data_IF_672132493342
#
_entry.id   IF_672132493342
#
_cell.length_a   1.000
_cell.length_b   1.000
_cell.length_c   1.000
_cell.angle_alpha   90.00
_cell.angle_beta   90.00
_cell.angle_gamma   90.00
#
_symmetry.space_group_name_H-M   'P 1'
#
loop_
_entity.id
_entity.type
_entity.pdbx_description
1 polymer ?
#
# COMPACT_ATOMS: atom_id res chain seq x y z
N UNK A 1 -34.93 58.37 23.86
CA UNK A 1 -36.21 58.25 23.03
C UNK A 1 -35.44 56.48 22.03
N UNK A 2 -35.58 55.46 22.73
CA UNK A 2 -34.95 54.52 21.83
C UNK A 2 -35.67 53.67 20.46
N UNK A 3 -35.29 53.15 19.61
CA UNK A 3 -35.68 51.94 18.74
C UNK A 3 -34.34 51.90 17.72
N UNK A 4 -33.62 50.51 18.23
CA UNK A 4 -33.37 49.63 17.57
C UNK A 4 -34.46 49.28 17.06
N UNK A 5 -34.12 48.40 15.56
CA UNK A 5 -34.98 47.05 15.13
C UNK A 5 -33.87 46.18 14.12
N UNK A 6 -33.90 44.98 14.20
CA UNK A 6 -34.39 43.65 14.76
C UNK A 6 -33.48 42.75 13.91
N UNK A 7 -32.97 42.12 15.18
CA UNK A 7 -32.20 40.93 14.87
C UNK A 7 -32.64 39.92 14.85
N UNK A 8 -33.05 39.12 13.78
CA UNK A 8 -33.87 37.67 12.90
C UNK A 8 -33.92 37.59 11.80
N UNK A 9 -32.86 36.88 11.54
CA UNK A 9 -33.25 35.90 10.04
C UNK A 9 -32.26 34.53 10.58
N UNK A 10 -32.86 33.48 12.02
CA UNK A 10 -32.12 32.78 12.29
C UNK A 10 -32.67 31.60 10.57
N UNK A 11 -32.48 31.72 9.44
CA UNK A 11 -31.77 30.26 9.20
C UNK A 11 -30.96 29.49 9.86
N UNK A 12 -30.71 28.47 10.67
CA UNK A 12 -29.89 27.54 10.82
C UNK A 12 -29.90 27.19 9.60
N UNK A 13 -28.55 27.56 8.42
CA UNK A 13 -27.82 26.54 7.77
C UNK A 13 -28.20 25.37 8.24
N UNK A 14 -28.55 24.44 7.49
CA UNK A 14 -28.75 22.99 8.16
C UNK A 14 -27.57 22.15 7.99
N UNK A 15 -26.67 22.18 8.55
CA UNK A 15 -25.02 21.52 8.82
C UNK A 15 -25.87 20.15 8.57
N UNK A 16 -25.80 20.08 7.78
CA UNK A 16 -25.82 18.51 7.68
C UNK A 16 -24.75 17.96 8.47
N UNK A 17 -25.12 16.68 9.23
CA UNK A 17 -24.02 16.70 10.18
C UNK A 17 -23.00 15.93 9.60
N UNK A 18 -21.90 16.59 9.69
CA UNK A 18 -20.38 15.97 9.20
C UNK A 18 -20.28 14.82 9.08
N UNK A 19 -20.30 14.13 7.87
CA UNK A 19 -20.23 12.56 7.70
C UNK A 19 -19.40 12.24 8.63
N UNK A 20 -19.43 11.10 9.40
CA UNK A 20 -18.30 10.75 10.88
C UNK A 20 -17.11 10.43 9.69
N UNK A 21 -16.24 11.23 10.21
CA UNK A 21 -14.91 10.93 9.32
C UNK A 21 -14.14 9.63 9.17
N UNK A 22 -14.63 9.29 7.71
CA UNK A 22 -13.78 7.63 7.28
C UNK A 22 -12.20 7.61 8.12
N UNK A 23 -12.08 7.82 9.49
CA UNK A 23 -10.75 7.23 10.11
C UNK A 23 -10.04 6.41 9.39
N UNK A 24 -11.30 4.83 8.84
CA UNK A 24 -10.54 4.17 8.05
C UNK A 24 -9.50 4.00 6.88
N UNK A 25 -10.43 5.30 6.48
CA UNK A 25 -9.57 5.60 5.04
C UNK A 25 -8.56 6.09 5.51
N UNK A 26 -8.56 7.02 5.92
CA UNK A 26 -6.74 7.36 6.49
C UNK A 26 -6.21 6.90 7.03
N UNK A 27 -6.60 5.56 7.87
CA UNK A 27 -5.38 4.83 8.06
C UNK A 27 -5.13 3.86 6.53
N UNK A 28 -5.88 3.60 6.10
CA UNK A 28 -5.35 2.87 4.65
C UNK A 28 -4.70 3.65 3.84
N UNK A 29 -4.83 4.72 3.99
CA UNK A 29 -4.35 5.94 3.10
C UNK A 29 -2.38 5.82 3.83
N UNK A 30 -2.92 5.99 4.88
CA UNK A 30 -1.51 6.07 5.84
C UNK A 30 -0.28 4.53 5.51
N UNK A 31 -1.02 3.60 5.73
CA UNK A 31 -0.44 2.38 5.58
C UNK A 31 0.15 2.36 3.76
N UNK A 32 -0.90 2.59 2.73
CA UNK A 32 0.24 2.83 1.69
C UNK A 32 1.14 3.26 1.47
N UNK A 33 1.10 4.76 1.69
CA UNK A 33 2.30 5.64 1.71
C UNK A 33 3.63 4.49 2.69
N UNK A 34 3.14 4.13 3.83
CA UNK A 34 4.30 3.68 4.63
C UNK A 34 4.92 2.32 3.53
N UNK A 35 3.71 1.82 3.27
CA UNK A 35 4.29 0.68 1.82
C UNK A 35 5.23 1.85 1.17
N UNK A 36 5.15 2.34 0.50
CA UNK A 36 5.64 3.12 -0.66
C UNK A 36 6.90 3.76 -0.05
N UNK A 37 7.06 4.24 0.97
CA UNK A 37 8.15 4.73 2.00
C UNK A 37 9.19 3.41 1.98
N UNK A 38 8.92 2.67 2.66
CA UNK A 38 9.53 0.98 2.78
C UNK A 38 9.97 0.48 1.55
N UNK A 39 9.69 0.76 0.33
CA UNK A 39 9.79 0.04 -1.00
C UNK A 39 10.85 0.63 -1.49
N UNK A 40 10.80 2.59 -1.22
CA UNK A 40 12.24 3.44 -1.54
C UNK A 40 12.82 3.14 -0.50
N UNK A 41 12.85 3.06 0.95
CA UNK A 41 13.71 2.46 1.42
C UNK A 41 14.49 1.43 1.29
N UNK A 42 14.23 0.34 1.05
CA UNK A 42 14.53 -1.17 0.45
C UNK A 42 16.03 -0.35 -0.61
N UNK A 43 15.06 -0.36 -1.91
CA UNK A 43 15.79 0.22 -3.40
C UNK A 43 16.54 1.09 -2.82
N UNK A 44 16.54 2.33 -1.92
CA UNK A 44 17.86 3.22 -1.76
C UNK A 44 18.84 2.63 -0.93
N UNK A 45 18.49 1.29 -0.10
CA UNK A 45 19.66 0.88 1.11
C UNK A 45 19.10 1.02 1.86
N UNK A 46 18.48 2.11 2.63
CA UNK A 46 18.06 2.71 3.91
C UNK A 46 18.08 1.64 5.02
N UNK A 47 18.50 0.87 5.48
CA UNK A 47 18.24 0.10 6.48
C UNK A 47 17.54 0.86 7.80
N UNK A 48 18.11 1.60 8.03
CA UNK A 48 17.75 2.43 9.56
C UNK A 48 16.14 2.79 9.34
N UNK A 49 16.02 3.53 7.81
CA UNK A 49 14.51 4.05 7.31
C UNK A 49 13.65 2.78 6.91
N UNK A 50 13.96 1.87 6.74
CA UNK A 50 13.16 0.78 6.29
C UNK A 50 12.79 0.16 7.36
N UNK A 51 13.65 0.08 8.66
CA UNK A 51 13.06 -0.64 10.19
C UNK A 51 12.15 0.25 10.43
N UNK A 52 12.58 1.43 10.45
CA UNK A 52 11.30 3.00 10.83
C UNK A 52 9.83 2.74 9.98
N UNK A 53 9.75 2.45 8.77
CA UNK A 53 8.81 2.20 7.81
C UNK A 53 7.82 0.80 8.55
N UNK A 54 8.64 -0.24 8.77
CA UNK A 54 8.29 -1.52 9.28
C UNK A 54 7.56 -1.20 10.45
N UNK A 55 8.55 -0.46 11.53
CA UNK A 55 7.59 -0.12 13.02
C UNK A 55 6.42 0.76 12.78
N UNK A 56 6.41 2.09 11.74
CA UNK A 56 5.00 2.14 11.72
C UNK A 56 3.84 1.55 10.49
N UNK A 57 4.71 0.74 9.99
CA UNK A 57 3.01 0.07 9.30
C UNK A 57 2.48 -0.62 10.80
N UNK A 58 3.52 -1.41 11.73
CA UNK A 58 2.97 -2.09 13.13
C UNK A 58 2.24 -1.17 13.93
N UNK A 59 2.71 -0.15 13.54
CA UNK A 59 2.00 0.92 14.79
C UNK A 59 0.52 1.07 13.78
N UNK A 60 0.26 1.52 12.51
CA UNK A 60 -0.77 1.76 11.56
C UNK A 60 -2.00 0.14 12.33
N UNK A 61 -1.32 -0.92 12.47
CA UNK A 61 -2.01 -1.90 12.24
C UNK A 61 -2.92 -2.58 13.36
N UNK A 62 -1.92 -1.91 14.80
CA UNK A 62 -2.40 -2.20 15.80
C UNK A 62 -3.45 -0.84 16.26
N UNK A 63 -2.99 0.11 15.25
CA UNK A 63 -4.67 1.23 15.50
C UNK A 63 -5.98 0.63 14.50
N UNK A 64 -5.41 0.30 13.48
CA UNK A 64 -6.58 -0.33 12.89
C UNK A 64 -7.68 -1.06 13.86
N UNK A 65 -6.86 -2.37 14.71
CA UNK A 65 -7.48 -3.09 15.51
C UNK A 65 -8.28 -2.54 16.81
N UNK A 66 -7.43 -1.04 16.86
CA UNK A 66 -8.13 -0.48 18.20
C UNK A 66 -9.46 0.06 17.58
N UNK A 67 -9.58 0.73 16.29
CA UNK A 67 -10.74 0.74 15.73
C UNK A 67 -11.80 -0.40 15.59
N UNK A 68 -11.28 -1.45 15.13
CA UNK A 68 -12.04 -2.48 14.43
C UNK A 68 -12.78 -2.78 16.27
N UNK A 69 -11.97 -2.79 17.37
CA UNK A 69 -12.42 -3.39 18.17
C UNK A 69 -13.72 -2.21 19.43
N UNK A 70 -13.46 -0.78 18.56
CA UNK A 70 -14.12 0.42 18.98
C UNK A 70 -13.69 0.83 20.55
N UNK A 71 -12.37 0.57 20.60
CA UNK A 71 -11.48 0.98 21.90
C UNK A 71 -10.84 2.09 22.03
N UNK A 72 -10.99 3.20 20.47
CA UNK A 72 -9.83 3.97 20.15
C UNK A 72 -10.23 5.44 21.38
N UNK A 73 -9.61 6.00 22.23
CA UNK A 73 -10.13 6.78 23.54
C UNK A 73 -10.46 8.24 22.86
N UNK A 74 -9.46 8.43 21.79
CA UNK A 74 -9.34 9.77 21.49
C UNK A 74 -8.95 9.98 19.87
N UNK A 75 -9.85 10.09 18.81
CA UNK A 75 -9.20 9.96 17.18
C UNK A 75 -8.00 11.11 17.43
N UNK A 76 -7.00 11.18 16.90
CA UNK A 76 -6.49 12.22 16.93
C UNK A 76 -7.04 13.27 15.56
N UNK A 77 -7.19 14.77 15.49
CA UNK A 77 -7.48 15.66 15.05
C UNK A 77 -7.15 15.12 13.23
N UNK A 78 -8.17 14.63 13.10
CA UNK A 78 -8.18 14.39 11.20
C UNK A 78 -7.15 15.70 10.64
N UNK A 79 -7.25 16.80 10.87
CA UNK A 79 -6.59 17.78 10.24
C UNK A 79 -4.67 17.71 10.47
N UNK A 80 -4.17 16.96 11.31
CA UNK A 80 -3.31 16.74 12.05
C UNK A 80 -2.45 15.38 11.21
N UNK A 81 -3.49 14.54 10.69
CA UNK A 81 -3.27 13.39 10.25
C UNK A 81 -2.93 13.68 8.47
N UNK A 82 -4.26 14.63 8.12
CA UNK A 82 -3.72 14.70 6.85
C UNK A 82 -2.47 15.90 6.56
N UNK A 83 -2.07 16.52 7.61
CA UNK A 83 -0.99 17.31 7.23
C UNK A 83 0.32 15.95 7.37
N UNK A 84 0.09 15.48 7.74
CA UNK A 84 1.68 14.02 8.17
C UNK A 84 1.20 13.48 6.62
N UNK A 85 0.16 13.32 6.24
CA UNK A 85 -0.18 12.72 5.04
C UNK A 85 0.88 13.05 3.44
N UNK A 86 0.65 14.47 4.29
CA UNK A 86 1.46 15.24 2.84
C UNK A 86 2.12 15.12 3.04
N UNK A 87 2.90 15.46 3.90
CA UNK A 87 4.26 15.67 4.30
C UNK A 87 5.13 14.52 4.04
N UNK A 88 4.23 12.71 4.10
CA UNK A 88 4.50 11.75 3.69
C UNK A 88 5.07 11.69 1.51
N UNK A 89 3.54 12.42 1.56
CA UNK A 89 3.59 12.61 -0.46
C UNK A 89 4.78 13.11 -0.74
N UNK A 90 5.24 14.07 -0.13
CA UNK A 90 6.40 15.35 -0.76
C UNK A 90 7.54 14.67 -0.80
N UNK A 91 8.04 13.53 0.54
CA UNK A 91 8.88 12.94 1.16
C UNK A 91 9.06 12.21 0.11
N UNK A 92 7.75 10.87 -0.52
CA UNK A 92 8.31 9.93 -1.42
C UNK A 92 8.47 10.65 -2.32
N UNK A 93 7.84 11.82 -3.07
CA UNK A 93 7.64 12.42 -4.27
C UNK A 93 10.19 12.87 -4.59
N UNK A 94 10.53 13.18 -3.56
CA UNK A 94 11.72 13.63 -3.30
C UNK A 94 12.72 12.45 -3.49
N UNK A 95 12.22 11.26 -2.60
CA UNK A 95 12.72 10.27 -2.63
C UNK A 95 12.76 9.61 -4.08
N UNK A 96 11.75 9.59 -4.37
CA UNK A 96 11.76 8.45 -6.47
C UNK A 96 12.86 9.79 -6.91
N UNK A 97 12.48 10.95 -6.83
CA UNK A 97 13.58 11.47 -7.72
C UNK A 97 14.90 11.42 -7.56
N UNK A 98 15.24 11.52 -6.50
CA UNK A 98 16.72 11.09 -5.87
C UNK A 98 17.16 9.59 -6.48
N UNK A 99 16.48 8.52 -6.20
CA UNK A 99 16.60 7.14 -6.93
C UNK A 99 16.28 7.67 -8.69
N UNK A 100 15.72 8.33 -9.15
CA UNK A 100 15.67 8.22 -10.55
C UNK A 100 17.16 9.11 -11.06
N UNK A 101 17.65 9.93 -10.21
CA UNK A 101 18.74 11.01 -10.80
C UNK A 101 19.85 10.13 -10.42
N UNK A 102 19.58 9.26 -10.22
CA UNK A 102 21.16 8.18 -10.02
C UNK A 102 22.45 8.80 -8.63
N UNK A 103 21.90 9.15 -7.92
CA UNK A 103 22.23 9.28 -6.62
C UNK A 103 22.51 8.27 -5.93
N UNK A 104 23.80 7.62 -5.91
CA UNK A 104 24.01 6.50 -5.23
C UNK A 104 23.80 6.38 -3.53
N UNK A 105 22.29 5.44 -3.03
CA UNK A 105 22.27 5.49 -1.59
C UNK A 105 22.71 4.40 -1.22
N UNK A 106 22.99 4.81 0.02
CA UNK A 106 23.72 3.48 0.82
C UNK A 106 23.10 2.26 0.93
N UNK A 107 23.87 1.62 0.08
CA UNK A 107 23.10 -0.25 -0.07
C UNK A 107 22.83 -0.67 1.08
N UNK A 108 21.91 -1.59 1.51
CA UNK A 108 21.37 -2.71 2.43
C UNK A 108 22.60 -4.07 2.23
N UNK A 109 24.04 -3.88 2.70
CA UNK A 109 24.38 -5.14 3.08
C UNK A 109 23.89 -5.95 4.00
N UNK A 110 23.71 -7.23 2.86
CA UNK A 110 23.35 -8.27 4.32
C UNK A 110 23.83 -8.67 5.24
N UNK A 111 23.15 -8.35 6.01
CA UNK A 111 23.14 -8.81 7.86
C UNK A 111 23.76 -10.01 7.75
N UNK A 112 23.17 -10.71 6.87
CA UNK A 112 23.50 -12.50 7.16
C UNK A 112 24.26 -13.40 6.31
N UNK A 113 25.61 -12.42 6.11
CA UNK A 113 26.60 -13.21 5.18
C UNK A 113 28.49 -12.98 5.50
N UNK A 114 28.38 -11.87 6.88
CA UNK A 114 29.77 -11.79 7.27
C UNK A 114 30.46 -13.04 7.66
N UNK A 115 29.60 -14.34 7.90
CA UNK A 115 30.38 -15.65 8.54
C UNK A 115 30.16 -16.33 7.44
N UNK A 116 29.26 -16.53 6.26
CA UNK A 116 29.39 -17.72 5.19
C UNK A 116 30.03 -17.38 4.02
N UNK A 117 30.37 -16.07 3.69
CA UNK A 117 31.01 -15.49 2.78
C UNK A 117 32.95 -16.32 2.52
N UNK A 118 33.09 -17.07 3.77
CA UNK A 118 34.71 -17.43 3.58
C UNK A 118 34.47 -18.65 2.98
N UNK A 119 33.57 -19.31 3.18
CA UNK A 119 33.02 -20.94 2.70
C UNK A 119 32.53 -20.89 1.24
N UNK A 120 32.31 -19.64 0.59
CA UNK A 120 31.93 -19.69 -1.44
C UNK A 120 33.26 -19.67 -2.01
N UNK A 121 33.75 -21.29 -2.45
CA UNK A 121 34.61 -20.83 -4.02
C UNK A 121 34.37 -20.10 -4.28
N UNK A 122 34.74 -18.70 -5.08
CA UNK A 122 34.50 -18.36 -6.38
C UNK A 122 34.27 -19.21 -7.41
N UNK A 123 32.82 -19.69 -7.60
CA UNK A 123 31.83 -20.09 -8.62
C UNK A 123 32.22 -19.11 -10.12
N UNK A 124 32.38 -19.90 -10.87
CA UNK A 124 31.72 -19.11 -12.24
C UNK A 124 30.55 -18.81 -12.69
N UNK A 125 30.25 -17.47 -13.35
CA UNK A 125 29.19 -16.55 -13.58
C UNK A 125 28.01 -17.71 -13.79
N UNK A 126 27.37 -17.61 -12.88
CA UNK A 126 26.05 -18.27 -12.75
C UNK A 126 25.02 -17.77 -14.25
N UNK A 127 25.21 -18.78 -15.05
CA UNK A 127 24.45 -18.54 -16.32
C UNK A 127 22.54 -18.75 -15.94
N UNK A 128 22.10 -17.85 -15.87
CA UNK A 128 20.41 -17.62 -15.54
C UNK A 128 20.19 -18.93 -16.62
N UNK A 129 20.08 -19.92 -15.68
CA UNK A 129 19.01 -20.78 -16.45
C UNK A 129 18.17 -21.26 -15.92
N UNK A 130 17.03 -21.08 -16.76
CA UNK A 130 15.00 -21.89 -16.08
C UNK A 130 14.40 -20.40 -15.85
N UNK A 131 13.23 -20.11 -16.54
CA UNK A 131 12.07 -20.52 -16.55
C UNK A 131 11.10 -20.78 -17.41
N UNK A 132 11.62 -22.16 -18.20
CA UNK A 132 10.82 -22.73 -19.15
C UNK A 132 9.70 -23.71 -18.35
N UNK A 133 9.96 -24.25 -17.30
CA UNK A 133 8.92 -25.13 -16.44
C UNK A 133 7.63 -24.00 -16.39
N UNK A 134 7.41 -23.06 -15.67
CA UNK A 134 6.44 -22.29 -14.95
C UNK A 134 5.79 -22.08 -16.46
N UNK A 135 5.99 -21.53 -17.88
CA UNK A 135 5.62 -21.49 -18.86
C UNK A 135 4.46 -22.17 -19.57
N UNK A 136 4.84 -23.68 -18.98
CA UNK A 136 4.26 -25.01 -19.59
C UNK A 136 3.11 -24.75 -18.68
N UNK A 137 2.78 -24.88 -17.21
CA UNK A 137 1.64 -25.24 -16.24
C UNK A 137 0.98 -24.24 -16.48
N UNK A 138 1.51 -23.44 -17.33
CA UNK A 138 -0.24 -22.22 -17.37
C UNK A 138 -0.22 -22.83 -18.60
N UNK A 139 0.47 -22.44 -19.97
CA UNK A 139 -0.43 -23.25 -21.18
C UNK A 139 -1.55 -24.31 -20.74
N UNK A 140 -1.22 -24.98 -20.36
CA UNK A 140 -1.91 -25.53 -20.13
C UNK A 140 -3.04 -25.55 -19.15
N UNK A 141 -3.35 -25.34 -18.07
CA UNK A 141 -4.10 -24.77 -17.40
C UNK A 141 -4.93 -23.40 -18.38
N UNK A 142 -4.67 -22.79 -19.61
CA UNK A 142 -5.20 -22.40 -20.15
C UNK A 142 -5.47 -22.65 -21.46
N UNK A 143 -4.80 -23.84 -21.99
CA UNK A 143 -5.80 -24.93 -22.83
C UNK A 143 -6.89 -25.35 -22.01
N UNK A 144 -6.81 -25.96 -21.38
CA UNK A 144 -7.88 -26.72 -20.04
C UNK A 144 -9.03 -25.56 -20.06
N UNK A 145 -8.87 -24.35 -20.14
CA UNK A 145 -9.73 -23.45 -19.48
C UNK A 145 -10.81 -23.37 -20.60
N UNK A 146 -9.88 -23.07 -21.80
CA UNK A 146 -10.60 -22.96 -23.67
C UNK A 146 -11.25 -24.18 -23.70
N UNK A 147 -10.94 -25.39 -23.76
CA UNK A 147 -11.71 -26.52 -24.38
C UNK A 147 -12.92 -26.84 -22.69
N UNK A 148 -12.81 -26.57 -21.59
CA UNK A 148 -14.24 -26.48 -20.69
C UNK A 148 -14.82 -24.99 -21.56
N UNK A 149 -14.73 -24.25 -21.51
CA UNK A 149 -15.55 -22.93 -21.89
C UNK A 149 -16.35 -23.93 -23.74
N UNK A 150 -15.59 -24.27 -24.17
CA UNK A 150 -15.86 -24.61 -25.73
C UNK A 150 -17.39 -25.63 -25.51
N UNK A 151 -16.70 -26.67 -24.54
CA UNK A 151 -18.03 -27.94 -23.54
C UNK A 151 -18.83 -26.97 -23.27
N UNK A 152 -18.68 -26.03 -22.54
CA UNK A 152 -19.86 -25.46 -21.79
C UNK A 152 -21.12 -24.61 -22.98
N UNK A 153 -19.90 -24.18 -23.93
CA UNK A 153 -21.24 -23.73 -24.69
C UNK A 153 -21.43 -24.36 -26.07
N UNK A 154 -21.03 -25.55 -26.22
CA UNK A 154 -21.71 -26.92 -26.96
C UNK A 154 -22.66 -27.41 -26.21
N UNK A 155 -22.64 -27.78 -24.76
CA UNK A 155 -23.50 -28.00 -24.17
C UNK A 155 -25.00 -27.59 -24.06
N UNK A 156 -24.53 -25.78 -24.28
CA UNK A 156 -25.74 -25.20 -24.43
C UNK A 156 -26.57 -24.73 -25.28
N UNK A 157 -25.82 -24.38 -26.42
CA UNK A 157 -26.29 -25.05 -27.50
C UNK A 157 -27.16 -26.32 -28.00
N UNK A 158 -26.79 -27.45 -27.37
CA UNK A 158 -27.42 -28.88 -27.69
C UNK A 158 -29.12 -28.85 -26.60
N UNK A 159 -28.98 -28.49 -25.51
CA UNK A 159 -29.75 -27.89 -24.58
C UNK A 159 -30.87 -26.92 -25.45
N UNK A 160 -30.87 -25.68 -26.10
CA UNK A 160 -31.73 -25.24 -26.54
C UNK A 160 -31.82 -25.32 -27.77
N UNK A 161 -31.96 -26.62 -28.53
CA UNK A 161 -32.77 -27.14 -29.35
C UNK A 161 -33.34 -28.67 -29.35
N UNK A 162 -33.73 -28.78 -27.78
CA UNK A 162 -34.70 -29.91 -27.73
C UNK A 162 -36.11 -29.29 -27.10
#
# INVERSE_FOLDING_TARGET
MATQPAVADGNPLHRSPASPPRLDLHYLRASGLAQARLQLAVLSGNRHRALEQIDRLVAIDKRLEQVAEGLMPIAPPIEALESELADERLAIASEKLALTSGIELPRLEPAFGAGMAAAIPVLEPIEIVEEKALKGRFVSVLVGAIVLLVLCLALGAALTQL
#
